data_IF_404577912456
#
_entry.id   IF_404577912456
#
_cell.length_a   1.000
_cell.length_b   1.000
_cell.length_c   1.000
_cell.angle_alpha   90.00
_cell.angle_beta   90.00
_cell.angle_gamma   90.00
#
_symmetry.space_group_name_H-M   'P 1'
#
loop_
_entity.id
_entity.type
_entity.pdbx_description
1 polymer ?
#
# COMPACT_ATOMS: atom_id res chain seq x y z
N UNK A 1 10.42 45.02 -16.09
CA UNK A 1 10.68 43.97 -15.17
C UNK A 1 11.39 43.24 -14.83
N UNK A 2 12.26 43.11 -14.16
CA UNK A 2 13.64 42.20 -13.98
C UNK A 2 12.51 40.47 -13.25
N UNK A 3 12.27 39.58 -14.21
CA UNK A 3 12.14 38.21 -13.16
C UNK A 3 13.06 37.85 -12.92
N UNK A 4 13.46 37.47 -11.70
CA UNK A 4 14.30 37.10 -11.02
C UNK A 4 14.53 35.37 -11.86
N UNK A 5 15.36 35.05 -11.84
CA UNK A 5 15.49 33.42 -13.12
C UNK A 5 15.63 32.45 -11.66
N UNK A 6 14.31 31.76 -12.26
CA UNK A 6 14.04 30.41 -11.46
C UNK A 6 15.22 29.56 -11.08
N UNK A 7 14.99 29.12 -10.28
CA UNK A 7 16.37 27.95 -9.86
C UNK A 7 15.35 26.74 -10.03
N UNK A 8 16.54 25.23 -10.26
CA UNK A 8 15.42 24.07 -10.64
C UNK A 8 15.07 23.48 -9.67
N UNK A 9 15.73 23.98 -7.92
CA UNK A 9 14.61 23.09 -6.85
C UNK A 9 13.53 24.32 -6.73
N UNK A 10 13.58 25.31 -6.75
CA UNK A 10 12.34 26.31 -6.59
C UNK A 10 10.89 26.08 -7.46
N UNK A 11 11.44 25.23 -9.19
CA UNK A 11 10.43 24.48 -10.05
C UNK A 11 9.71 23.79 -9.38
N UNK A 12 10.57 22.75 -8.82
CA UNK A 12 10.25 21.58 -7.85
C UNK A 12 9.65 21.84 -6.87
N UNK A 13 9.76 22.81 -5.67
CA UNK A 13 9.01 23.27 -4.65
C UNK A 13 7.62 24.00 -4.95
N UNK A 14 7.40 24.66 -6.12
CA UNK A 14 5.61 24.92 -7.01
C UNK A 14 5.10 24.25 -7.52
N UNK A 15 6.42 23.09 -8.24
CA UNK A 15 4.70 22.23 -8.57
C UNK A 15 3.98 21.26 -8.07
N UNK A 16 5.04 21.17 -6.47
CA UNK A 16 4.45 20.47 -5.67
C UNK A 16 2.99 21.19 -4.92
N UNK A 17 3.18 22.88 -5.33
CA UNK A 17 2.12 23.59 -4.52
C UNK A 17 0.99 23.16 -5.37
N UNK A 18 1.16 23.19 -6.88
CA UNK A 18 0.20 22.94 -7.50
C UNK A 18 -0.91 22.01 -7.50
N UNK A 19 -0.18 20.74 -7.08
CA UNK A 19 -1.38 19.60 -6.47
C UNK A 19 -2.00 20.11 -5.89
N UNK A 20 -2.12 21.01 -4.97
CA UNK A 20 -3.31 21.62 -4.21
C UNK A 20 -4.33 22.32 -4.87
N UNK A 21 -5.50 21.43 -5.22
CA UNK A 21 -6.79 22.40 -6.31
C UNK A 21 -7.21 23.45 -5.31
N UNK A 22 -7.04 23.06 -4.22
CA UNK A 22 -7.59 23.96 -2.97
C UNK A 22 -7.58 25.41 -3.20
N UNK A 23 -6.01 25.92 -4.07
CA UNK A 23 -5.43 26.88 -3.57
C UNK A 23 -5.71 28.03 -5.14
N UNK A 24 -7.28 26.99 -6.00
CA UNK A 24 -7.49 27.75 -6.57
C UNK A 24 -8.51 28.96 -6.34
N UNK A 25 -9.18 29.10 -5.04
CA UNK A 25 -9.88 29.98 -4.42
C UNK A 25 -9.19 31.73 -4.24
N UNK A 26 -8.68 31.18 -4.17
CA UNK A 26 -7.91 32.58 -3.38
C UNK A 26 -6.67 33.06 -4.21
N UNK A 27 -6.72 34.69 -4.59
CA UNK A 27 -5.63 35.19 -5.50
C UNK A 27 -4.38 35.27 -3.93
N UNK A 28 -4.47 34.76 -2.84
CA UNK A 28 -3.55 35.12 -2.10
C UNK A 28 -2.10 34.04 -2.09
N UNK A 29 -0.74 35.22 -1.89
CA UNK A 29 0.16 34.23 -2.20
C UNK A 29 0.92 33.68 -1.21
N UNK A 30 1.00 32.54 -1.18
CA UNK A 30 1.16 31.31 0.13
C UNK A 30 2.34 31.33 0.00
N UNK A 31 3.00 32.14 -0.48
CA UNK A 31 4.93 30.81 -0.73
C UNK A 31 5.37 31.45 0.50
N UNK A 32 4.87 32.26 1.27
CA UNK A 32 5.87 32.94 2.75
C UNK A 32 5.11 32.12 3.82
N UNK A 33 4.21 31.58 3.82
CA UNK A 33 3.05 30.64 4.70
C UNK A 33 3.98 28.84 5.43
N UNK A 34 4.50 29.39 6.46
CA UNK A 34 5.23 28.42 7.00
C UNK A 34 4.93 26.66 6.65
N UNK A 35 4.12 26.76 6.32
CA UNK A 35 3.35 25.54 6.04
C UNK A 35 3.41 25.31 4.55
N UNK A 36 3.67 26.17 3.34
CA UNK A 36 3.72 26.13 2.32
C UNK A 36 5.72 26.08 2.06
N UNK A 37 6.42 26.20 3.07
CA UNK A 37 7.63 25.73 2.83
C UNK A 37 8.03 23.93 3.04
N UNK A 38 8.48 23.64 2.22
CA UNK A 38 9.61 21.95 1.75
C UNK A 38 9.08 21.84 3.01
N UNK A 39 10.18 22.56 4.47
CA UNK A 39 10.44 22.10 5.79
C UNK A 39 9.03 21.62 6.45
N UNK A 40 8.69 22.82 6.49
CA UNK A 40 7.00 22.96 7.35
C UNK A 40 5.88 21.71 6.51
N UNK A 41 6.21 21.36 5.35
CA UNK A 41 5.39 20.21 4.25
C UNK A 41 5.78 18.85 5.45
N UNK A 42 7.19 18.86 5.23
CA UNK A 42 8.17 17.57 5.93
C UNK A 42 7.29 17.16 7.52
N UNK A 43 7.53 17.99 8.43
CA UNK A 43 6.98 18.74 10.04
C UNK A 43 5.50 18.20 9.81
N UNK A 44 4.78 18.63 8.89
CA UNK A 44 3.21 18.27 8.98
C UNK A 44 2.76 16.91 8.59
N UNK A 45 3.73 16.38 7.73
CA UNK A 45 3.39 15.43 6.92
C UNK A 45 3.90 14.36 8.13
N UNK A 46 5.00 14.31 9.02
CA UNK A 46 5.84 13.92 9.92
C UNK A 46 4.28 13.83 11.23
N UNK A 47 3.74 14.78 11.61
CA UNK A 47 3.10 15.64 12.52
C UNK A 47 1.88 13.90 12.14
N UNK A 48 1.30 14.39 11.10
CA UNK A 48 -0.17 13.76 11.07
C UNK A 48 0.24 12.08 11.01
N UNK A 49 1.56 11.74 10.39
CA UNK A 49 2.01 10.34 10.26
C UNK A 49 1.68 9.55 11.76
N UNK A 50 2.68 10.28 12.82
CA UNK A 50 2.31 9.95 14.17
C UNK A 50 1.46 9.78 14.69
N UNK A 51 0.26 11.35 14.26
CA UNK A 51 -1.27 11.47 14.86
C UNK A 51 -1.99 9.58 14.37
N UNK A 52 -1.74 9.36 13.13
CA UNK A 52 -3.18 8.44 12.24
C UNK A 52 -1.94 7.21 12.59
N UNK A 53 -1.02 7.14 13.06
CA UNK A 53 -0.39 5.67 13.23
C UNK A 53 -1.13 4.83 14.22
N UNK A 54 -1.68 5.04 14.94
CA UNK A 54 -2.57 4.07 15.86
C UNK A 54 -4.10 3.67 14.66
N UNK A 55 -4.55 4.49 14.26
CA UNK A 55 -5.48 4.16 13.34
C UNK A 55 -4.99 3.18 12.34
N UNK A 56 -3.86 3.63 11.66
CA UNK A 56 -2.78 2.14 10.57
C UNK A 56 -2.91 0.85 11.20
N UNK A 57 -2.32 0.84 12.11
CA UNK A 57 -2.05 -0.14 13.17
C UNK A 57 -3.43 -1.04 13.02
N UNK A 58 -4.24 -0.51 13.78
CA UNK A 58 -5.77 -1.06 13.55
C UNK A 58 -6.42 -1.18 12.29
N UNK A 59 -5.86 -0.92 11.01
CA UNK A 59 -6.46 -0.83 9.50
C UNK A 59 -5.56 -2.46 9.48
N UNK A 60 -4.26 -2.39 9.57
CA UNK A 60 -3.33 -3.50 9.18
C UNK A 60 -3.53 -4.84 9.78
N UNK A 61 -4.19 -4.65 11.02
CA UNK A 61 -4.67 -5.74 11.85
C UNK A 61 -5.74 -6.46 11.12
N UNK A 62 -6.67 -5.89 10.42
CA UNK A 62 -7.82 -5.97 9.62
C UNK A 62 -7.90 -6.79 8.30
N UNK A 63 -6.31 -6.22 7.50
CA UNK A 63 -5.99 -6.69 6.70
C UNK A 63 -5.13 -7.70 6.39
N UNK A 64 -4.06 -7.98 7.09
CA UNK A 64 -3.72 -9.17 7.65
C UNK A 64 -4.64 -10.18 7.77
N UNK A 65 -5.55 -10.01 8.82
CA UNK A 65 -6.55 -11.39 8.50
C UNK A 65 -7.38 -11.43 7.34
N UNK A 66 -7.82 -10.62 6.71
CA UNK A 66 -8.18 -10.67 5.21
C UNK A 66 -7.41 -11.68 4.61
N UNK A 67 -5.80 -11.48 4.57
CA UNK A 67 -5.12 -11.49 3.53
C UNK A 67 -5.12 -13.07 4.09
N UNK A 68 -4.57 -13.28 5.52
CA UNK A 68 -4.55 -15.13 5.76
C UNK A 68 -5.98 -15.41 5.17
N UNK A 69 -7.05 -15.08 5.93
CA UNK A 69 -8.20 -16.04 5.62
C UNK A 69 -8.42 -16.27 3.82
N UNK A 70 -7.88 -15.04 3.08
CA UNK A 70 -7.88 -15.14 1.46
C UNK A 70 -6.63 -16.58 0.95
N UNK A 71 -5.93 -16.23 1.32
CA UNK A 71 -4.82 -17.36 1.78
C UNK A 71 -5.57 -19.03 1.74
N UNK A 72 -5.56 -18.83 2.85
CA UNK A 72 -6.16 -19.98 2.75
C UNK A 72 -7.48 -20.75 2.10
N UNK A 73 -8.78 -19.65 1.89
CA UNK A 73 -9.62 -20.27 0.72
C UNK A 73 -9.20 -20.30 -0.67
N UNK A 74 -8.32 -19.66 -0.84
CA UNK A 74 -7.57 -20.05 -1.93
C UNK A 74 -6.88 -21.47 -2.51
N UNK A 75 -6.21 -21.97 -1.41
CA UNK A 75 -5.38 -22.90 -1.45
C UNK A 75 -6.51 -24.33 -1.61
N UNK A 76 -6.95 -23.91 -0.55
CA UNK A 76 -8.35 -24.73 -0.49
C UNK A 76 -9.41 -25.15 -2.21
N UNK A 77 -9.55 -23.93 -2.52
CA UNK A 77 -10.15 -23.68 -3.94
C UNK A 77 -9.18 -24.73 -5.01
N UNK A 78 -7.99 -23.90 -5.15
CA UNK A 78 -7.42 -24.60 -5.90
C UNK A 78 -6.89 -25.81 -6.13
N UNK A 79 -7.06 -26.43 -5.16
CA UNK A 79 -6.95 -27.90 -4.44
C UNK A 79 -8.31 -28.83 -5.17
N UNK A 80 -9.32 -28.16 -4.64
CA UNK A 80 -10.51 -28.52 -5.09
C UNK A 80 -10.95 -28.44 -6.87
N UNK A 81 -10.31 -27.80 -7.37
CA UNK A 81 -10.61 -27.14 -8.72
C UNK A 81 -9.65 -27.96 -9.23
N UNK A 82 -8.49 -28.13 -8.81
CA UNK A 82 -7.25 -29.45 -9.46
C UNK A 82 -8.01 -30.54 -9.68
N UNK A 83 -8.67 -31.31 -8.41
CA UNK A 83 -9.11 -32.67 -8.56
C UNK A 83 -10.59 -32.55 -9.30
N UNK A 84 -11.15 -31.72 -9.53
CA UNK A 84 -12.59 -31.30 -9.96
C UNK A 84 -12.44 -31.77 -11.76
N UNK A 85 -11.41 -30.91 -11.81
CA UNK A 85 -10.96 -31.18 -13.70
C UNK A 85 -10.44 -31.69 -14.32
N UNK A 86 -9.40 -32.64 -13.25
CA UNK A 86 -8.59 -33.81 -13.65
C UNK A 86 -9.71 -34.61 -13.97
N UNK A 87 -10.78 -35.15 -13.22
CA UNK A 87 -11.67 -35.97 -12.77
C UNK A 87 -12.88 -35.70 -14.38
N UNK A 88 -13.22 -34.41 -14.84
CA UNK A 88 -14.45 -34.06 -16.14
C UNK A 88 -13.24 -33.73 -17.16
N UNK A 89 -12.14 -32.67 -16.66
CA UNK A 89 -11.79 -32.46 -18.23
C UNK A 89 -10.21 -33.05 -18.73
N UNK A 90 -9.80 -33.72 -17.84
CA UNK A 90 -8.49 -34.54 -18.04
C UNK A 90 -7.28 -33.71 -17.53
N UNK A 91 -6.25 -34.72 -17.44
CA UNK A 91 -4.72 -33.89 -17.12
C UNK A 91 -4.07 -33.33 -17.50
N UNK A 92 -3.99 -32.68 -18.90
CA UNK A 92 -3.39 -31.13 -19.37
C UNK A 92 -3.65 -30.29 -18.67
N UNK A 93 -5.82 -30.42 -18.38
CA UNK A 93 -6.55 -29.08 -17.70
C UNK A 93 -6.20 -29.24 -16.57
N UNK A 94 -5.92 -29.91 -15.78
CA UNK A 94 -5.42 -30.16 -14.33
C UNK A 94 -4.12 -29.68 -14.01
N UNK A 95 -3.16 -30.00 -15.26
CA UNK A 95 -1.76 -29.56 -15.19
C UNK A 95 -1.66 -28.26 -15.18
N UNK A 96 -2.69 -27.54 -15.60
CA UNK A 96 -2.06 -25.91 -16.01
C UNK A 96 -2.82 -25.23 -14.72
N UNK A 97 -3.81 -25.96 -13.72
CA UNK A 97 -3.93 -25.28 -12.30
C UNK A 97 -3.06 -25.86 -11.26
N UNK A 98 -2.64 -26.86 -11.52
CA UNK A 98 -1.29 -27.34 -10.60
C UNK A 98 0.09 -26.09 -11.03
N UNK A 99 -0.07 -26.09 -12.04
CA UNK A 99 1.16 -25.25 -12.04
C UNK A 99 1.01 -23.61 -11.59
N UNK A 100 -0.47 -22.92 -11.97
CA UNK A 100 -0.93 -21.89 -11.35
C UNK A 100 -0.77 -22.28 -9.76
N UNK A 101 -1.07 -23.01 -9.19
CA UNK A 101 -1.06 -23.43 -7.75
C UNK A 101 0.39 -23.16 -6.81
N UNK A 102 1.23 -23.71 -7.58
CA UNK A 102 2.40 -23.99 -7.34
C UNK A 102 3.37 -23.11 -7.58
N UNK A 103 3.29 -22.08 -8.60
CA UNK A 103 3.56 -20.72 -8.17
C UNK A 103 2.83 -19.35 -7.44
N UNK A 104 2.20 -19.89 -6.70
CA UNK A 104 1.22 -19.28 -5.68
C UNK A 104 1.98 -19.54 -4.12
N UNK A 105 2.51 -20.81 -4.04
CA UNK A 105 3.15 -21.50 -2.63
C UNK A 105 4.08 -20.41 -2.18
N UNK A 106 5.32 -19.97 -2.86
CA UNK A 106 6.32 -19.13 -2.39
C UNK A 106 6.19 -17.31 -2.33
N UNK A 107 4.62 -17.20 -2.42
CA UNK A 107 3.88 -15.98 -2.12
C UNK A 107 3.29 -16.42 -0.82
N UNK A 108 2.98 -17.20 -0.68
CA UNK A 108 2.34 -17.65 0.35
C UNK A 108 3.18 -17.81 1.68
N UNK A 109 4.55 -18.17 1.64
CA UNK A 109 5.71 -18.40 2.49
C UNK A 109 6.14 -17.28 2.82
N UNK A 110 6.44 -16.44 2.69
CA UNK A 110 7.04 -15.21 2.80
C UNK A 110 5.85 -14.42 3.38
N UNK A 111 4.43 -14.30 2.79
CA UNK A 111 3.41 -13.89 3.72
C UNK A 111 3.49 -14.18 5.07
N UNK A 112 3.57 -15.66 5.03
CA UNK A 112 3.50 -16.29 6.41
C UNK A 112 4.61 -16.61 7.43
N UNK A 113 5.93 -15.85 6.59
CA UNK A 113 6.69 -15.72 7.48
C UNK A 113 6.90 -14.20 8.04
N UNK A 114 6.32 -13.28 7.29
CA UNK A 114 6.23 -11.71 7.47
C UNK A 114 5.32 -11.89 9.16
N UNK A 115 3.92 -12.49 8.67
CA UNK A 115 2.71 -12.46 9.77
C UNK A 115 3.55 -13.02 10.80
N UNK A 116 4.56 -14.24 11.27
CA UNK A 116 5.04 -14.39 12.46
C UNK A 116 5.90 -13.69 12.79
N UNK A 117 6.35 -12.83 12.53
CA UNK A 117 6.89 -11.73 12.82
C UNK A 117 6.15 -10.27 13.30
N UNK A 118 5.50 -10.06 12.23
CA UNK A 118 4.04 -9.19 13.35
C UNK A 118 3.75 -9.47 14.61
N UNK A 119 3.07 -11.16 14.18
CA UNK A 119 2.68 -11.62 15.48
C UNK A 119 3.38 -11.31 16.82
N UNK A 120 4.61 -10.68 16.87
CA UNK A 120 5.15 -9.89 17.87
C UNK A 120 5.51 -8.75 18.34
N UNK A 121 4.48 -8.40 17.80
CA UNK A 121 4.54 -6.78 17.77
C UNK A 121 3.46 -6.57 18.56
N UNK A 122 3.60 -5.30 19.77
CA UNK A 122 2.79 -4.54 20.68
C UNK A 122 1.03 -4.76 19.82
N UNK A 123 0.41 -4.59 20.37
CA UNK A 123 -1.02 -4.32 19.36
C UNK A 123 -1.07 -4.84 18.09
N UNK A 124 -0.86 -6.32 18.24
CA UNK A 124 -1.30 -7.54 17.26
C UNK A 124 -2.26 -7.89 17.63
N UNK A 125 -2.91 -7.85 16.32
CA UNK A 125 -4.60 -8.20 16.84
C UNK A 125 -4.97 -9.27 15.50
N UNK A 126 -4.53 -9.58 14.71
CA UNK A 126 -4.88 -10.26 13.40
C UNK A 126 -3.89 -10.73 12.08
#
# INVERSE_FOLDING_TARGET
>A
PFHDELTWEQVVDYAFLSDFDLLGGGREDIRDEPWAKPSGRIAMDLYFKIERAGEEVERLNIEIRRLVTYMRDEDGFLRRAWVSIRESAGEAMAHQVHLYWMRQGPFHDEHRYRRHALQRLLGFSG
#
